data_IF_912298951346
#
_entry.id   IF_912298951346
#
_cell.length_a   1.000
_cell.length_b   1.000
_cell.length_c   1.000
_cell.angle_alpha   90.00
_cell.angle_beta   90.00
_cell.angle_gamma   90.00
#
_symmetry.space_group_name_H-M   'P 1'
#
loop_
_entity.id
_entity.type
_entity.pdbx_description
1 polymer ?
#
# COMPACT_ATOMS: atom_id res chain seq x y z
N UNK A 1 -2.54 -47.46 1.40
CA UNK A 1 -3.49 -46.43 0.88
C UNK A 1 -3.10 -45.04 1.56
N UNK A 2 -3.00 -44.83 2.84
CA UNK A 2 -2.79 -43.27 2.91
C UNK A 2 -1.25 -42.56 2.57
N UNK A 3 -0.41 -43.02 2.19
CA UNK A 3 0.79 -43.48 1.34
C UNK A 3 0.34 -42.79 0.04
N UNK A 4 -0.16 -43.45 -0.91
CA UNK A 4 -0.35 -43.34 -2.08
C UNK A 4 -1.38 -42.23 -2.90
N UNK A 5 -2.16 -42.11 -1.57
CA UNK A 5 -3.08 -40.46 -1.50
C UNK A 5 -1.93 -39.63 -1.57
N UNK A 6 -1.20 -39.59 -0.92
CA UNK A 6 -0.64 -38.41 -0.20
C UNK A 6 0.62 -38.33 -1.49
N UNK A 7 1.03 -39.79 -2.41
CA UNK A 7 2.21 -39.36 -3.51
C UNK A 7 1.20 -38.63 -4.84
N UNK A 8 -0.26 -39.62 -4.66
CA UNK A 8 -0.81 -38.45 -5.76
C UNK A 8 -1.07 -37.01 -5.70
N UNK A 9 -1.35 -36.75 -4.38
CA UNK A 9 -1.47 -35.28 -4.09
C UNK A 9 -0.71 -34.36 -4.37
N UNK A 10 0.61 -34.75 -4.02
CA UNK A 10 1.93 -34.50 -4.46
C UNK A 10 2.43 -34.18 -5.75
N UNK A 11 2.09 -35.00 -6.79
CA UNK A 11 1.96 -34.98 -8.31
C UNK A 11 0.99 -33.74 -8.55
N UNK A 12 -0.08 -33.71 -8.05
CA UNK A 12 -0.89 -32.87 -8.63
C UNK A 12 -0.39 -31.70 -8.39
N UNK A 13 0.56 -31.44 -7.10
CA UNK A 13 1.32 -29.84 -6.85
C UNK A 13 1.69 -29.54 -7.79
N UNK A 14 2.64 -30.57 -7.90
CA UNK A 14 4.43 -30.59 -8.66
C UNK A 14 3.46 -29.65 -10.29
N UNK A 15 1.90 -30.57 -10.81
CA UNK A 15 1.87 -30.15 -12.05
C UNK A 15 1.26 -29.10 -11.94
N UNK A 16 0.29 -28.54 -10.95
CA UNK A 16 -0.06 -26.89 -10.39
C UNK A 16 0.82 -26.41 -10.70
N UNK A 17 2.24 -26.26 -10.11
CA UNK A 17 3.07 -25.74 -10.34
C UNK A 17 4.04 -25.10 -11.81
N UNK A 18 3.65 -26.28 -12.53
CA UNK A 18 4.28 -26.01 -14.14
C UNK A 18 3.11 -25.58 -14.65
N UNK A 19 2.03 -25.06 -14.10
CA UNK A 19 1.08 -23.84 -14.61
C UNK A 19 1.31 -22.62 -14.49
N UNK A 20 2.18 -22.16 -15.99
CA UNK A 20 3.00 -21.00 -15.51
C UNK A 20 2.74 -20.31 -17.03
N UNK A 21 2.81 -19.05 -17.32
CA UNK A 21 2.16 -18.15 -18.37
C UNK A 21 3.58 -18.33 -18.95
N UNK A 22 4.75 -18.44 -18.99
CA UNK A 22 6.13 -18.95 -19.80
C UNK A 22 6.51 -20.35 -19.87
N UNK A 23 6.09 -21.02 -19.34
CA UNK A 23 6.14 -22.50 -19.81
C UNK A 23 4.75 -23.09 -20.52
N UNK A 24 3.67 -22.93 -19.89
CA UNK A 24 2.49 -22.87 -20.77
C UNK A 24 1.18 -22.26 -20.94
N UNK A 25 1.57 -20.96 -21.89
CA UNK A 25 0.89 -19.72 -21.92
C UNK A 25 -0.72 -20.04 -21.89
N UNK A 26 -1.08 -20.79 -23.31
CA UNK A 26 -2.44 -21.27 -23.69
C UNK A 26 -3.37 -21.89 -22.52
N UNK A 27 -2.93 -22.57 -21.89
CA UNK A 27 -3.33 -23.07 -20.47
C UNK A 27 -3.42 -22.32 -19.62
N UNK A 28 -2.40 -21.93 -19.40
CA UNK A 28 -2.60 -20.67 -17.94
C UNK A 28 -3.65 -19.36 -18.79
N UNK A 29 -3.92 -18.80 -19.36
CA UNK A 29 -4.67 -18.38 -20.19
C UNK A 29 -5.98 -19.14 -20.00
N UNK A 30 -6.55 -20.18 -20.48
CA UNK A 30 -7.70 -21.04 -20.66
C UNK A 30 -7.81 -21.06 -19.18
N UNK A 31 -7.27 -21.75 -18.44
CA UNK A 31 -7.28 -21.74 -17.30
C UNK A 31 -8.03 -20.45 -16.08
N UNK A 32 -6.82 -19.49 -16.30
CA UNK A 32 -7.50 -18.11 -15.93
C UNK A 32 -8.93 -17.51 -16.02
N UNK A 33 -9.05 -17.91 -17.25
CA UNK A 33 -10.64 -16.96 -17.47
C UNK A 33 -11.39 -18.29 -16.96
N UNK A 34 -11.75 -19.35 -17.24
CA UNK A 34 -12.34 -20.15 -16.78
C UNK A 34 -12.63 -20.06 -15.50
N UNK A 35 -11.78 -19.66 -14.44
CA UNK A 35 -11.68 -19.38 -12.68
C UNK A 35 -12.02 -18.16 -12.49
N UNK A 36 -12.18 -16.98 -13.71
CA UNK A 36 -12.65 -15.71 -13.35
C UNK A 36 -13.90 -15.62 -13.63
N UNK A 37 -14.78 -16.73 -14.96
CA UNK A 37 -15.89 -17.28 -15.12
C UNK A 37 -16.87 -18.01 -13.65
N UNK A 38 -16.05 -19.25 -13.58
CA UNK A 38 -16.54 -19.60 -12.11
C UNK A 38 -16.74 -18.47 -11.14
N UNK A 39 -15.77 -17.75 -10.67
CA UNK A 39 -16.29 -16.69 -9.25
C UNK A 39 -17.01 -15.68 -9.41
N UNK A 40 -17.52 -15.59 -10.90
CA UNK A 40 -18.10 -14.50 -11.11
C UNK A 40 -19.24 -15.02 -10.95
N UNK A 41 -19.52 -16.13 -11.40
CA UNK A 41 -21.04 -17.10 -11.21
C UNK A 41 -20.88 -17.63 -9.56
N UNK A 42 -20.51 -17.63 -8.82
CA UNK A 42 -20.38 -18.10 -7.41
C UNK A 42 -20.51 -16.51 -6.47
N UNK A 43 -19.99 -15.62 -7.11
CA UNK A 43 -20.28 -14.20 -6.58
C UNK A 43 -21.47 -13.67 -6.75
N UNK A 44 -21.83 -13.95 -7.89
CA UNK A 44 -22.85 -13.48 -8.55
C UNK A 44 -24.25 -13.73 -7.66
N UNK A 45 -24.39 -15.90 -7.38
CA UNK A 45 -24.90 -16.57 -7.13
C UNK A 45 -25.34 -15.74 -5.55
N UNK A 46 -23.87 -15.47 -4.77
CA UNK A 46 -24.17 -15.03 -3.40
C UNK A 46 -24.25 -13.91 -3.43
N UNK A 47 -24.36 -13.00 -4.29
CA UNK A 47 -25.02 -11.22 -4.96
C UNK A 47 -26.33 -11.38 -4.66
N UNK A 48 -26.53 -12.16 -5.50
CA UNK A 48 -27.91 -12.90 -5.79
C UNK A 48 -28.79 -13.04 -4.41
N UNK A 49 -28.54 -13.96 -3.99
CA UNK A 49 -29.06 -14.20 -2.24
C UNK A 49 -29.14 -12.76 -1.06
N UNK A 50 -28.40 -11.82 -1.13
CA UNK A 50 -28.55 -11.01 -0.51
C UNK A 50 -29.56 -10.01 -1.12
N UNK A 51 -30.58 -10.14 -2.08
CA UNK A 51 -31.45 -9.22 -2.92
C UNK A 51 -31.82 -7.78 -2.30
N UNK A 52 -32.66 -7.93 -1.09
CA UNK A 52 -32.67 -7.13 -0.24
C UNK A 52 -31.16 -6.02 -0.03
N UNK A 53 -30.63 -6.41 0.54
CA UNK A 53 -29.14 -5.37 0.56
C UNK A 53 -29.05 -4.67 -0.92
N UNK A 54 -28.97 -5.90 -2.26
CA UNK A 54 -28.31 -5.17 -3.48
C UNK A 54 -29.79 -4.08 -3.79
N UNK A 55 -30.95 -4.53 -3.55
CA UNK A 55 -31.66 -3.64 -3.85
C UNK A 55 -32.17 -2.13 -3.30
N UNK A 56 -31.46 -2.56 -1.67
CA UNK A 56 -31.51 -1.12 -0.78
C UNK A 56 -30.25 -0.18 -1.58
N UNK A 57 -29.12 -1.08 -1.67
CA UNK A 57 -28.03 -0.24 -2.42
C UNK A 57 -28.18 0.84 -3.78
N UNK A 58 -29.42 -0.33 -4.02
CA UNK A 58 -29.14 0.28 -5.91
C UNK A 58 -30.31 1.60 -5.74
N UNK A 59 -31.46 1.01 -4.69
CA UNK A 59 -31.73 2.39 -4.66
C UNK A 59 -31.34 3.58 -3.66
N UNK A 60 -30.41 3.57 -2.56
CA UNK A 60 -29.46 4.20 -2.26
C UNK A 60 -28.81 5.16 -3.52
N UNK A 61 -28.11 4.40 -4.50
CA UNK A 61 -27.39 4.77 -5.40
C UNK A 61 -28.27 5.91 -6.45
N UNK A 62 -29.48 5.09 -7.10
CA UNK A 62 -30.65 5.99 -7.38
C UNK A 62 -31.30 7.24 -6.65
N UNK A 63 -31.35 7.30 -5.27
CA UNK A 63 -31.22 7.98 -4.57
C UNK A 63 -30.56 9.41 -4.84
N UNK A 64 -29.23 9.13 -4.52
CA UNK A 64 -28.11 9.94 -4.76
C UNK A 64 -27.56 10.19 -6.17
N UNK A 65 -27.95 9.55 -7.04
CA UNK A 65 -28.37 10.13 -8.52
C UNK A 65 -29.31 10.92 -8.72
N UNK A 66 -30.27 10.94 -8.60
CA UNK A 66 -31.43 12.13 -8.30
C UNK A 66 -31.16 13.25 -7.79
N UNK A 67 -30.68 12.96 -6.13
CA UNK A 67 -29.90 13.97 -5.62
C UNK A 67 -28.87 15.44 -6.26
N UNK A 68 -27.87 14.36 -7.04
CA UNK A 68 -27.27 15.01 -8.04
C UNK A 68 -27.42 15.68 -8.89
N UNK A 69 -28.32 15.48 -9.67
CA UNK A 69 -29.06 16.04 -11.01
C UNK A 69 -30.32 17.31 -10.48
N UNK A 70 -31.08 17.32 -8.88
CA UNK A 70 -31.84 17.57 -8.97
C UNK A 70 -31.16 19.42 -8.42
N UNK A 71 -31.86 20.44 -8.85
CA UNK A 71 -30.91 22.09 -8.58
C UNK A 71 -31.40 22.82 -7.30
N UNK A 72 -30.57 22.94 -6.27
CA UNK A 72 -30.71 23.33 -5.35
C UNK A 72 -29.39 23.62 -4.42
N UNK A 73 -30.05 24.42 -3.43
CA UNK A 73 -28.55 24.90 -2.33
C UNK A 73 -27.85 23.88 -2.28
N UNK A 74 -28.05 22.44 -2.07
CA UNK A 74 -27.35 21.51 -1.87
C UNK A 74 -26.17 21.54 -3.29
N UNK A 75 -26.17 21.65 -4.51
CA UNK A 75 -25.52 21.96 -5.20
C UNK A 75 -24.17 22.48 -4.85
N UNK A 76 -23.93 23.07 -4.04
CA UNK A 76 -23.05 23.98 -3.94
C UNK A 76 -21.88 22.60 -2.92
N UNK A 77 -22.78 21.73 -1.89
CA UNK A 77 -21.56 20.93 -1.34
C UNK A 77 -21.62 19.66 -2.60
N UNK A 78 -22.41 19.41 -3.34
CA UNK A 78 -22.38 18.66 -3.94
C UNK A 78 -20.94 18.62 -5.54
N UNK A 79 -21.05 20.23 -5.49
CA UNK A 79 -19.69 21.02 -6.27
C UNK A 79 -18.66 20.77 -5.69
N UNK A 80 -18.44 21.16 -4.24
CA UNK A 80 -17.50 20.61 -3.12
C UNK A 80 -17.05 19.46 -3.38
N UNK A 81 -17.99 18.87 -3.42
CA UNK A 81 -17.77 17.42 -2.67
C UNK A 81 -16.76 16.80 -4.43
N UNK A 82 -17.46 16.97 -5.28
CA UNK A 82 -16.92 16.51 -6.68
C UNK A 82 -15.59 16.73 -7.20
N UNK A 83 -15.35 18.36 -6.75
CA UNK A 83 -13.98 18.96 -7.14
C UNK A 83 -13.17 18.16 -6.03
N UNK A 84 -13.28 18.11 -4.87
CA UNK A 84 -12.51 16.95 -4.09
C UNK A 84 -12.50 15.68 -4.26
N UNK A 85 -13.39 14.99 -4.78
CA UNK A 85 -13.50 13.49 -4.52
C UNK A 85 -12.11 13.07 -5.39
N UNK A 86 -12.01 13.46 -6.51
CA UNK A 86 -11.10 13.14 -7.35
C UNK A 86 -9.40 13.12 -6.78
N UNK A 87 -9.78 14.70 -5.83
CA UNK A 87 -8.21 14.90 -4.92
C UNK A 87 -8.25 13.31 -3.36
N UNK A 88 -8.93 13.36 -3.48
CA UNK A 88 -9.58 12.04 -2.37
C UNK A 88 -9.22 10.52 -2.91
N UNK A 89 -9.51 10.26 -4.36
CA UNK A 89 -9.49 9.19 -4.60
C UNK A 89 -7.83 9.05 -4.76
N UNK A 90 -7.52 9.93 -5.77
CA UNK A 90 -6.09 10.02 -6.03
C UNK A 90 -4.90 9.65 -4.80
N UNK A 91 -5.25 10.24 -3.27
CA UNK A 91 -4.24 10.38 -2.46
C UNK A 91 -4.46 9.04 -1.58
N UNK A 92 -5.56 8.89 -1.37
CA UNK A 92 -6.01 7.56 -0.74
C UNK A 92 -5.49 6.32 -1.88
N UNK A 93 -6.06 6.59 -2.64
CA UNK A 93 -5.40 5.26 -4.40
C UNK A 93 -3.87 5.10 -4.12
N UNK A 94 -3.03 6.56 -4.34
CA UNK A 94 -1.53 5.90 -4.27
C UNK A 94 -0.83 5.24 -2.98
N UNK A 95 -1.60 5.73 -1.49
CA UNK A 95 -1.69 5.37 -0.42
C UNK A 95 -1.73 3.58 -0.81
N UNK A 96 -2.86 3.29 -0.73
CA UNK A 96 -3.21 1.89 -0.70
C UNK A 96 -1.85 1.21 -2.23
N UNK A 97 -2.15 1.70 -3.11
CA UNK A 97 -1.07 0.94 -4.17
C UNK A 97 0.25 0.87 -3.48
N UNK A 98 0.89 1.80 -2.72
CA UNK A 98 1.87 2.26 -2.31
C UNK A 98 2.67 1.02 -0.73
N UNK A 99 1.23 0.17 -0.56
CA UNK A 99 1.31 -0.47 0.61
C UNK A 99 1.16 -2.38 -0.30
N UNK A 100 0.38 -2.32 -1.01
CA UNK A 100 -0.20 -3.79 -1.98
C UNK A 100 0.71 -4.07 -3.10
N UNK A 101 1.64 -3.08 -3.64
CA UNK A 101 1.81 -3.40 -5.26
C UNK A 101 3.96 -3.48 -5.08
N UNK A 102 4.50 -2.65 -3.76
CA UNK A 102 5.57 -2.39 -4.37
C UNK A 102 6.59 -2.81 -2.97
N UNK A 103 5.91 -3.47 -2.22
CA UNK A 103 6.81 -3.75 -0.58
C UNK A 103 7.49 -2.86 -0.33
N UNK A 104 7.84 -1.37 -0.35
CA UNK A 104 8.67 -0.76 0.00
C UNK A 104 8.20 0.45 -0.33
N UNK A 105 6.62 0.70 0.79
CA UNK A 105 5.95 2.28 0.55
C UNK A 105 6.81 3.72 1.08
N UNK A 106 8.30 3.56 1.35
CA UNK A 106 8.92 4.57 1.01
C UNK A 106 9.47 4.75 -0.30
N UNK A 107 9.62 3.98 -1.11
CA UNK A 107 9.79 4.33 -2.61
C UNK A 107 8.60 5.29 -3.43
N UNK A 108 7.33 4.73 -3.24
CA UNK A 108 6.47 5.25 -3.52
C UNK A 108 5.80 7.11 -3.39
N UNK A 109 6.73 7.25 -1.55
CA UNK A 109 6.63 9.16 -0.99
C UNK A 109 7.53 9.25 -1.62
N UNK A 110 8.56 8.75 -1.79
CA UNK A 110 9.59 9.11 -2.80
C UNK A 110 9.13 9.97 -4.04
N UNK A 111 8.63 8.96 -4.77
CA UNK A 111 7.97 9.62 -6.55
C UNK A 111 6.67 10.28 -6.28
N UNK A 112 5.56 10.64 -5.25
CA UNK A 112 4.70 11.29 -5.47
C UNK A 112 4.21 12.26 -4.32
N UNK A 113 4.24 12.01 -2.69
CA UNK A 113 3.97 12.68 -1.75
C UNK A 113 5.79 13.58 -1.18
N UNK A 114 6.71 12.70 -1.41
CA UNK A 114 7.45 13.73 -1.33
C UNK A 114 7.98 14.56 -1.99
N UNK A 115 8.24 14.88 -3.15
CA UNK A 115 7.89 15.89 -4.19
C UNK A 115 6.94 16.68 -4.47
N UNK A 116 5.77 16.54 -3.95
CA UNK A 116 4.92 17.03 -3.62
C UNK A 116 5.02 18.27 -2.28
N UNK A 117 5.33 17.77 -1.25
CA UNK A 117 5.93 18.39 0.00
C UNK A 117 6.73 19.00 -0.29
N UNK A 118 8.16 18.97 -1.02
CA UNK A 118 9.46 19.70 -1.56
C UNK A 118 8.67 20.97 -2.68
N UNK A 119 7.82 20.64 -3.22
CA UNK A 119 7.31 22.12 -4.30
C UNK A 119 6.84 22.75 -3.43
N UNK A 120 5.72 22.41 -2.21
CA UNK A 120 5.06 23.42 -1.59
C UNK A 120 5.99 24.12 -0.34
N UNK A 121 6.87 23.38 -0.71
CA UNK A 121 7.45 24.04 0.97
C UNK A 121 9.20 24.93 0.00
N UNK A 122 8.97 24.96 -1.18
CA UNK A 122 9.57 25.51 -2.04
C UNK A 122 9.14 26.89 -2.33
N UNK A 123 8.22 26.70 -2.72
CA UNK A 123 7.22 28.12 -2.88
C UNK A 123 6.76 28.41 -1.78
N UNK A 124 6.53 28.20 -0.86
CA UNK A 124 6.51 28.83 0.65
C UNK A 124 7.34 29.76 1.16
N UNK A 125 8.84 29.24 0.71
CA UNK A 125 10.19 30.47 0.89
C UNK A 125 10.38 30.89 -0.29
N UNK A 126 9.88 30.91 -1.12
CA UNK A 126 10.41 31.90 -2.24
C UNK A 126 9.14 33.29 -2.77
N UNK A 127 7.98 32.69 -2.67
CA UNK A 127 6.73 33.38 -2.73
C UNK A 127 6.78 34.43 -1.54
N UNK A 128 7.22 33.92 0.03
CA UNK A 128 7.40 33.83 0.91
C UNK A 128 5.66 34.22 1.76
N UNK A 129 4.73 33.15 1.07
CA UNK A 129 3.28 33.47 1.04
C UNK A 129 2.87 31.75 0.95
N UNK A 130 2.09 31.39 1.92
CA UNK A 130 1.38 30.14 1.51
C UNK A 130 -0.19 30.07 1.06
N UNK A 131 -0.72 31.16 0.63
CA UNK A 131 -1.88 31.58 0.08
C UNK A 131 -1.57 31.28 -1.90
N UNK A 132 -0.88 30.51 -2.29
CA UNK A 132 -1.04 30.11 -3.24
C UNK A 132 -2.28 28.91 -3.78
N UNK A 133 -2.65 28.43 -5.13
CA UNK A 133 -3.97 27.94 -5.68
C UNK A 133 -3.57 26.53 -4.81
N UNK A 134 -5.45 26.18 -4.57
CA UNK A 134 -5.48 24.62 -4.02
C UNK A 134 -5.45 23.78 -4.85
N UNK A 135 -5.27 22.54 -4.18
CA UNK A 135 -4.79 21.06 -5.32
C UNK A 135 -6.40 21.36 -6.02
N UNK A 136 -6.85 21.17 -7.80
CA UNK A 136 -4.58 20.15 -8.26
C UNK A 136 -4.20 21.58 -8.89
N UNK A 137 -2.84 21.45 -8.13
CA UNK A 137 -1.98 22.48 -8.70
C UNK A 137 -1.77 22.51 -9.42
N UNK A 138 -1.80 24.09 -10.36
CA UNK A 138 -1.60 23.62 -11.77
C UNK A 138 0.25 23.15 -11.86
N UNK A 139 0.96 22.69 -13.09
CA UNK A 139 1.82 22.58 -13.01
C UNK A 139 3.30 23.05 -12.78
N UNK A 140 3.07 24.38 -12.51
CA UNK A 140 3.59 25.77 -11.93
C UNK A 140 2.88 26.04 -10.44
N UNK A 141 3.51 26.13 -9.23
CA UNK A 141 2.95 27.01 -8.34
C UNK A 141 3.31 28.85 -8.31
N UNK A 142 2.00 29.26 -9.11
CA UNK A 142 2.46 30.79 -9.03
C UNK A 142 2.35 31.86 -7.30
N UNK A 143 3.11 32.40 -7.30
CA UNK A 143 3.19 33.23 -6.62
C UNK A 143 1.91 34.37 -6.12
N UNK A 144 1.46 34.16 -5.45
CA UNK A 144 -0.06 35.16 -4.86
C UNK A 144 0.70 36.83 -5.20
N UNK A 145 0.07 37.99 -6.40
CA UNK A 145 0.26 38.74 -6.73
C UNK A 145 0.73 39.85 -5.17
N UNK A 146 0.53 39.88 -4.10
CA UNK A 146 0.09 40.31 -2.63
C UNK A 146 1.08 39.45 -1.50
N UNK A 147 2.12 40.31 -1.60
CA UNK A 147 2.52 39.25 -0.38
C UNK A 147 1.85 39.17 0.92
N UNK A 148 0.93 37.88 1.36
CA UNK A 148 0.34 38.04 2.71
C UNK A 148 1.39 38.03 3.86
N UNK A 149 2.00 38.99 4.33
CA UNK A 149 2.83 39.03 5.98
C UNK A 149 2.13 37.67 6.58
N UNK A 150 0.81 38.00 6.83
CA UNK A 150 0.03 37.80 8.12
C UNK A 150 0.91 35.97 8.66
N UNK A 151 0.89 35.00 7.57
CA UNK A 151 1.36 34.09 8.28
C UNK A 151 2.84 33.28 7.37
N UNK A 152 4.17 33.64 8.25
CA UNK A 152 5.23 33.54 7.66
C UNK A 152 5.19 31.74 7.40
N UNK A 153 6.23 31.58 5.89
CA UNK A 153 6.81 30.48 5.91
C UNK A 153 7.62 29.92 7.15
N UNK A 154 6.92 28.60 7.81
CA UNK A 154 7.07 28.12 8.79
C UNK A 154 7.64 26.63 8.60
N UNK A 155 8.19 25.80 9.23
CA UNK A 155 7.41 23.81 9.44
C UNK A 155 6.37 23.83 9.58
N UNK A 156 5.46 24.46 11.01
CA UNK A 156 4.68 24.02 10.96
C UNK A 156 3.12 24.28 10.25
N UNK A 157 3.63 26.15 9.73
CA UNK A 157 2.54 26.59 8.78
C UNK A 157 2.47 25.80 7.17
N UNK A 158 3.81 25.35 7.07
CA UNK A 158 3.83 24.05 5.79
C UNK A 158 3.15 22.72 5.95
N UNK A 159 3.51 22.21 7.10
CA UNK A 159 2.92 20.37 7.23
C UNK A 159 1.56 21.11 7.55
N UNK A 160 0.58 22.18 7.90
CA UNK A 160 -0.89 22.49 7.92
C UNK A 160 -1.15 22.76 6.44
N UNK A 161 -0.49 23.20 5.54
CA UNK A 161 -0.45 23.54 4.35
C UNK A 161 -0.95 21.83 3.51
N UNK A 162 -0.07 21.20 3.72
CA UNK A 162 0.14 19.88 2.99
C UNK A 162 -0.68 19.05 4.07
N UNK A 163 -1.46 19.27 4.71
CA UNK A 163 -1.95 17.66 5.73
C UNK A 163 -2.78 17.10 5.35
N UNK A 164 -3.52 17.22 4.71
CA UNK A 164 -5.11 16.37 3.78
C UNK A 164 -4.12 15.24 2.72
N UNK A 165 -3.03 16.50 1.90
CA UNK A 165 -2.43 15.32 1.10
C UNK A 165 -1.37 14.20 1.86
N UNK A 166 -0.90 14.48 3.03
CA UNK A 166 0.03 13.52 3.87
C UNK A 166 -1.19 12.23 4.42
N UNK A 167 -2.09 12.89 4.93
CA UNK A 167 -3.07 12.34 5.93
C UNK A 167 -3.96 11.30 4.73
N UNK A 168 -4.02 11.38 3.97
CA UNK A 168 -4.99 10.66 2.82
C UNK A 168 -4.15 9.66 2.45
N UNK A 169 -2.84 9.87 2.14
CA UNK A 169 -1.66 9.18 1.41
C UNK A 169 -1.55 7.90 2.77
N UNK A 170 -1.33 8.54 3.79
CA UNK A 170 -1.29 7.42 5.22
C UNK A 170 -2.32 6.84 5.51
N UNK A 171 -3.74 7.62 5.20
CA UNK A 171 -5.14 6.34 5.55
C UNK A 171 -4.97 5.38 4.35
N UNK A 172 -4.69 5.59 2.87
CA UNK A 172 -4.42 4.88 2.12
C UNK A 172 -3.47 3.67 2.34
N UNK A 173 -1.89 4.03 3.34
CA UNK A 173 -1.76 2.72 3.16
C UNK A 173 -2.10 2.05 4.72
N UNK A 174 -2.94 2.62 5.42
CA UNK A 174 -3.17 1.77 6.51
C UNK A 174 -4.36 0.46 5.97
N UNK A 175 -4.76 1.16 4.56
CA UNK A 175 -6.36 0.48 4.05
C UNK A 175 -5.64 -0.60 3.11
N UNK A 176 -4.51 -0.60 2.83
CA UNK A 176 -3.60 -1.79 1.85
C UNK A 176 -3.10 -2.83 2.74
N UNK A 177 -3.50 -2.44 3.87
CA UNK A 177 -2.81 -3.23 5.39
C UNK A 177 -3.92 -4.40 5.96
N UNK A 178 -5.06 -4.27 5.23
CA UNK A 178 -6.16 -4.97 5.30
C UNK A 178 -5.96 -6.32 4.71
N UNK A 179 -5.53 -6.21 3.60
CA UNK A 179 -5.60 -8.05 2.77
C UNK A 179 -4.71 -9.03 3.57
N UNK A 180 -3.53 -8.44 4.35
CA UNK A 180 -2.94 -9.47 5.15
C UNK A 180 -3.59 -9.86 6.27
N UNK A 181 -4.08 -9.13 7.07
CA UNK A 181 -4.93 -9.07 7.94
C UNK A 181 -5.86 -9.88 7.97
N UNK A 182 -6.79 -9.47 7.24
CA UNK A 182 -8.29 -10.66 6.79
C UNK A 182 -7.59 -12.28 6.04
N UNK A 183 -6.54 -11.97 5.28
CA UNK A 183 -6.20 -12.73 5.15
C UNK A 183 -6.02 -14.48 6.18
N UNK A 184 -4.96 -13.76 7.07
CA UNK A 184 -4.55 -13.79 8.52
C UNK A 184 -5.63 -14.62 9.33
N UNK A 185 -6.97 -13.97 9.78
CA UNK A 185 -7.66 -13.66 10.17
C UNK A 185 -8.51 -15.04 9.91
N UNK A 186 -9.00 -15.00 8.56
CA UNK A 186 -9.77 -16.11 7.74
C UNK A 186 -9.26 -17.15 7.65
N UNK A 187 -7.65 -17.39 7.40
CA UNK A 187 -7.09 -18.82 8.06
C UNK A 187 -7.37 -18.88 8.82
N UNK A 188 -7.16 -18.52 9.95
CA UNK A 188 -7.53 -19.15 11.61
C UNK A 188 -9.12 -19.32 11.67
N UNK A 189 -9.76 -18.50 11.42
CA UNK A 189 -11.39 -18.82 11.79
C UNK A 189 -12.04 -20.12 10.65
N UNK A 190 -11.38 -20.31 9.45
CA UNK A 190 -12.17 -20.88 8.72
C UNK A 190 -11.74 -22.44 9.18
N UNK A 191 -10.47 -22.89 10.55
CA UNK A 191 -10.22 -24.14 11.07
C UNK A 191 -9.24 -24.70 9.85
N UNK A 192 -8.60 -25.38 10.43
CA UNK A 192 -8.08 -26.67 9.18
C UNK A 192 -8.49 -27.84 8.79
N UNK A 193 -9.31 -27.39 7.58
CA UNK A 193 -9.70 -28.55 7.28
C UNK A 193 -8.68 -29.77 6.91
N UNK A 194 -8.57 -30.98 8.03
CA UNK A 194 -7.68 -31.96 7.98
C UNK A 194 -7.59 -33.03 7.07
N UNK A 195 -8.61 -32.65 6.01
CA UNK A 195 -8.65 -33.29 4.35
C UNK A 195 -7.71 -32.62 3.34
N UNK A 196 -7.51 -31.14 3.60
CA UNK A 196 -6.98 -30.10 2.63
C UNK A 196 -5.57 -30.56 2.78
N UNK A 197 -4.85 -31.06 2.44
CA UNK A 197 -3.31 -31.21 2.83
C UNK A 197 -2.65 -30.10 2.36
N UNK A 198 -3.17 -28.84 1.52
CA UNK A 198 -1.94 -28.33 1.11
C UNK A 198 -2.52 -26.79 2.53
N UNK A 199 -3.49 -27.21 3.10
CA UNK A 199 -3.96 -26.09 4.38
C UNK A 199 -3.13 -27.11 5.67
N UNK A 200 -2.84 -27.90 5.34
CA UNK A 200 -2.13 -28.85 6.68
C UNK A 200 -0.95 -29.04 6.36
N UNK A 201 0.02 -28.80 5.67
CA UNK A 201 1.04 -28.34 5.29
C UNK A 201 1.34 -27.30 5.14
N UNK A 202 0.58 -25.86 4.83
CA UNK A 202 1.16 -25.01 5.25
C UNK A 202 0.89 -24.29 6.73
N UNK A 203 0.52 -25.24 7.56
CA UNK A 203 -0.08 -25.22 8.71
C UNK A 203 1.65 -26.29 9.70
N UNK A 204 1.53 -27.18 9.05
CA UNK A 204 3.17 -27.55 9.07
C UNK A 204 4.32 -26.85 8.97
N UNK A 205 4.58 -26.14 7.82
CA UNK A 205 5.88 -25.17 7.66
C UNK A 205 5.48 -23.94 8.21
N UNK A 206 4.33 -23.08 8.90
CA UNK A 206 4.40 -22.28 9.93
C UNK A 206 4.87 -23.10 11.29
N UNK A 207 4.50 -24.00 11.61
CA UNK A 207 4.72 -24.64 12.76
C UNK A 207 6.06 -24.94 12.94
N UNK A 208 6.47 -25.29 11.55
CA UNK A 208 8.37 -25.89 11.99
C UNK A 208 8.70 -24.72 11.72
N UNK A 209 8.48 -23.82 11.19
CA UNK A 209 9.34 -22.36 11.07
C UNK A 209 9.17 -22.18 13.20
N UNK A 210 8.29 -22.24 13.53
CA UNK A 210 7.64 -22.21 15.01
C UNK A 210 8.54 -22.96 16.32
N UNK A 211 8.75 -24.31 16.15
CA UNK A 211 9.40 -25.28 16.66
C UNK A 211 10.86 -25.46 16.37
N UNK A 212 11.58 -25.07 15.10
CA UNK A 212 12.89 -24.97 14.46
C UNK A 212 13.67 -24.45 16.25
N UNK A 213 14.65 -25.47 16.51
CA UNK A 213 15.41 -24.54 17.64
C UNK A 213 16.94 -23.41 17.16
N UNK A 214 17.05 -23.67 15.87
CA UNK A 214 17.94 -22.24 15.25
C UNK A 214 17.30 -21.71 14.93
N UNK A 215 16.43 -20.37 15.87
CA UNK A 215 16.13 -19.50 15.57
C UNK A 215 16.83 -17.96 14.66
N UNK A 216 16.77 -17.47 13.09
CA UNK A 216 16.84 -16.69 12.74
C UNK A 216 16.59 -15.47 13.03
N UNK A 217 17.66 -14.73 13.03
CA UNK A 217 16.72 -12.91 13.55
C UNK A 217 15.93 -12.67 12.70
N UNK A 218 15.36 -13.05 11.65
CA UNK A 218 13.95 -12.60 11.52
C UNK A 218 12.24 -13.63 12.33
N UNK A 219 12.90 -14.36 13.01
CA UNK A 219 11.95 -15.43 13.59
C UNK A 219 12.43 -14.89 14.99
N UNK A 220 13.34 -14.51 15.46
CA UNK A 220 13.68 -13.70 16.90
C UNK A 220 12.50 -13.01 16.97
N UNK A 221 12.76 -12.00 15.98
CA UNK A 221 12.23 -10.77 16.14
C UNK A 221 10.11 -11.03 15.50
N UNK A 222 9.89 -11.47 14.91
CA UNK A 222 8.46 -12.60 14.89
C UNK A 222 8.14 -12.84 16.36
N UNK A 223 8.60 -13.57 17.08
CA UNK A 223 8.07 -13.72 18.49
C UNK A 223 8.33 -12.53 19.49
N UNK A 224 9.05 -12.14 19.21
CA UNK A 224 9.42 -10.52 20.14
C UNK A 224 8.17 -9.77 19.68
N UNK A 225 7.76 -9.41 18.50
CA UNK A 225 6.67 -8.63 18.02
C UNK A 225 5.66 -9.56 18.32
N UNK A 226 5.17 -10.65 18.49
CA UNK A 226 4.34 -11.50 18.96
C UNK A 226 3.51 -10.64 20.73
N UNK A 227 4.64 -11.20 21.52
CA UNK A 227 4.77 -10.82 22.95
C UNK A 227 4.16 -9.44 23.18
N UNK A 228 4.67 -8.28 22.20
CA UNK A 228 4.58 -7.03 22.51
C UNK A 228 2.80 -6.82 21.82
N UNK A 229 2.79 -7.47 21.21
CA UNK A 229 0.97 -7.06 20.49
C UNK A 229 0.11 -8.20 21.31
N UNK A 230 0.55 -9.15 21.70
CA UNK A 230 -0.55 -10.35 23.27
C UNK A 230 -0.56 -9.05 24.24
N UNK A 231 1.34 -8.65 24.70
CA UNK A 231 1.01 -7.68 26.07
C UNK A 231 0.79 -6.68 26.10
N UNK A 232 0.60 -5.70 24.75
CA UNK A 232 0.53 -4.20 25.02
C UNK A 232 -0.53 -3.71 24.16
N UNK A 233 -1.43 -4.73 23.22
CA UNK A 233 -2.65 -4.65 22.55
C UNK A 233 -2.21 -3.71 21.86
N UNK A 234 -3.39 -2.07 21.65
CA UNK A 234 -3.26 -0.89 21.21
C UNK A 234 -1.97 -0.31 20.53
N UNK A 235 -0.98 0.00 21.79
CA UNK A 235 -0.15 0.69 21.79
C UNK A 235 1.03 -0.41 20.95
N UNK A 236 1.06 -1.37 21.10
CA UNK A 236 2.24 -2.18 20.55
C UNK A 236 2.11 -2.45 18.98
N UNK A 237 0.72 -2.45 18.37
CA UNK A 237 0.06 -2.06 17.40
C UNK A 237 0.72 -0.76 16.32
N UNK A 238 0.14 0.02 17.54
CA UNK A 238 0.67 1.03 16.93
C UNK A 238 2.06 1.74 17.07
N UNK A 239 2.78 1.18 17.55
CA UNK A 239 4.55 1.33 17.74
C UNK A 239 4.81 0.26 16.70
N UNK A 240 4.01 -0.62 16.16
CA UNK A 240 4.75 -1.43 14.98
C UNK A 240 4.12 -0.09 13.88
N UNK A 241 2.99 -0.22 13.76
CA UNK A 241 2.57 0.73 12.72
C UNK A 241 3.73 2.16 12.36
N UNK A 242 3.79 2.37 13.13
CA UNK A 242 4.64 3.52 13.33
C UNK A 242 6.31 4.07 12.70
N UNK A 243 6.73 2.48 12.96
CA UNK A 243 8.16 2.43 12.22
C UNK A 243 8.09 1.51 10.77
N UNK A 244 9.14 1.91 10.27
CA UNK A 244 9.39 1.78 8.22
C UNK A 244 9.30 0.13 8.46
N UNK A 245 9.26 -0.12 6.64
CA UNK A 245 8.13 -1.11 6.36
C UNK A 245 8.53 -2.31 6.60
N UNK A 246 9.28 -3.10 6.71
CA UNK A 246 9.58 -4.50 6.99
C UNK A 246 9.11 -4.84 8.62
N UNK A 247 8.81 -4.59 9.54
CA UNK A 247 7.51 -4.73 10.75
C UNK A 247 6.46 -4.91 10.29
N UNK A 248 5.89 -4.16 9.26
CA UNK A 248 4.65 -3.84 9.04
C UNK A 248 3.54 -5.13 8.27
N UNK A 249 3.91 -5.56 7.78
CA UNK A 249 3.58 -6.88 6.82
C UNK A 249 3.22 -7.59 7.89
N UNK A 250 4.40 -8.00 8.95
CA UNK A 250 4.18 -9.07 10.09
C UNK A 250 3.52 -8.81 11.14
N UNK A 251 3.30 -7.42 11.23
CA UNK A 251 2.07 -6.94 12.29
C UNK A 251 0.94 -7.27 11.97
N UNK A 252 0.25 -7.13 10.09
CA UNK A 252 -1.08 -7.30 9.89
C UNK A 252 -1.17 -8.89 10.17
N UNK A 253 -0.38 -9.76 9.56
CA UNK A 253 -0.06 -11.51 9.68
C UNK A 253 -0.31 -11.73 11.22
N UNK A 254 0.31 -10.99 12.08
CA UNK A 254 -0.10 -11.01 13.26
C UNK A 254 -1.45 -11.18 14.05
N UNK A 255 -1.84 -10.14 14.06
CA UNK A 255 -2.90 -9.36 14.40
C UNK A 255 -4.38 -10.29 13.84
N UNK A 256 -3.73 -10.50 12.75
CA UNK A 256 -5.12 -11.54 11.78
C UNK A 256 -5.51 -12.62 12.48
N UNK A 257 -4.15 -13.62 12.36
CA UNK A 257 -3.80 -14.60 13.22
C UNK A 257 -4.56 -14.77 15.09
N UNK A 258 -4.30 -13.88 15.44
CA UNK A 258 -4.87 -13.73 16.65
C UNK A 258 -6.20 -13.20 16.87
N UNK A 259 -6.68 -12.93 15.50
CA UNK A 259 -8.05 -12.50 16.19
C UNK A 259 -8.21 -11.53 16.72
N UNK A 260 -7.51 -10.60 16.69
CA UNK A 260 -7.47 -9.20 17.04
C UNK A 260 -8.26 -8.66 16.63
N UNK A 261 -9.30 -7.67 17.11
CA UNK A 261 -10.85 -7.08 16.79
C UNK A 261 -10.10 -5.97 16.15
N UNK A 262 -11.02 -6.06 14.57
CA UNK A 262 -11.09 -4.98 13.60
C UNK A 262 -10.67 -3.28 14.02
N UNK A 263 -11.13 -2.75 14.66
CA UNK A 263 -10.99 -1.55 15.08
C UNK A 263 -9.93 -1.29 16.02
N UNK A 264 -9.20 -1.94 16.48
CA UNK A 264 -8.19 -2.12 17.56
C UNK A 264 -7.03 -1.94 16.57
N UNK A 265 -6.99 -2.83 15.43
CA UNK A 265 -5.77 -2.90 14.14
C UNK A 265 -5.78 -1.63 13.54
N UNK A 266 -7.48 -1.64 12.72
CA UNK A 266 -7.20 -0.56 11.84
C UNK A 266 -7.11 0.57 12.67
N UNK A 267 -7.61 1.04 13.50
CA UNK A 267 -7.54 2.27 14.37
C UNK A 267 -5.70 3.05 15.16
N UNK A 268 -5.29 1.50 15.32
CA UNK A 268 -3.71 1.91 15.66
C UNK A 268 -2.74 1.93 14.15
N UNK A 269 -3.26 0.85 13.56
CA UNK A 269 -2.55 1.54 12.27
C UNK A 269 -2.85 2.89 11.11
N UNK A 270 -4.14 2.99 11.42
CA UNK A 270 -4.51 4.33 10.93
C UNK A 270 -3.42 5.59 11.79
N UNK A 271 -3.72 5.55 13.02
CA UNK A 271 -2.87 6.62 13.82
C UNK A 271 -1.52 6.35 13.05
N UNK A 272 -0.85 5.66 13.38
CA UNK A 272 0.17 5.40 13.17
C UNK A 272 0.89 5.14 12.44
N UNK A 273 0.09 5.21 11.07
CA UNK A 273 0.40 5.75 9.57
C UNK A 273 0.14 7.39 9.16
N UNK A 274 -1.32 7.39 9.16
CA UNK A 274 -1.60 8.44 8.98
C UNK A 274 -1.54 9.75 9.72
N UNK A 275 -0.92 9.58 10.86
CA UNK A 275 -0.63 10.93 11.79
C UNK A 275 0.97 10.80 11.95
N UNK A 276 1.63 9.45 13.19
CA UNK A 276 2.72 9.65 13.48
C UNK A 276 3.55 9.31 12.61
N UNK A 277 3.99 8.83 11.71
CA UNK A 277 4.63 8.24 10.27
C UNK A 277 4.64 9.43 9.53
N UNK A 278 3.36 9.79 8.65
CA UNK A 278 3.18 11.25 8.14
C UNK A 278 3.57 12.45 8.70
N UNK A 279 3.71 12.75 10.37
CA UNK A 279 4.50 13.80 10.54
C UNK A 279 5.66 13.73 10.08
N UNK A 280 6.69 12.44 10.99
CA UNK A 280 8.05 12.52 10.50
C UNK A 280 8.74 12.46 9.60
N UNK A 281 7.94 12.06 8.55
CA UNK A 281 7.80 11.83 6.99
C UNK A 281 7.91 13.53 6.64
N UNK A 282 6.98 14.36 6.49
CA UNK A 282 6.73 15.48 6.12
C UNK A 282 8.38 16.23 6.96
N UNK A 283 7.88 16.41 8.02
CA UNK A 283 8.80 17.11 8.85
C UNK A 283 10.55 17.10 8.09
N UNK A 284 10.88 15.59 7.89
CA UNK A 284 12.50 14.99 7.40
C UNK A 284 12.22 16.08 5.42
N UNK A 285 11.26 15.78 4.81
CA UNK A 285 11.27 16.56 3.54
C UNK A 285 11.15 17.86 3.98
N UNK A 286 10.78 18.86 4.93
CA UNK A 286 10.55 19.86 4.73
C UNK A 286 11.83 20.79 5.28
N UNK A 287 12.70 20.16 6.17
CA UNK A 287 13.73 20.57 6.38
C UNK A 287 14.89 20.03 5.62
N UNK A 288 14.61 18.83 5.16
CA UNK A 288 15.57 18.66 3.43
C UNK A 288 15.39 20.05 2.56
N UNK A 289 14.64 20.77 2.31
CA UNK A 289 14.09 20.80 1.00
C UNK A 289 14.56 22.85 1.64
N UNK A 290 14.26 23.41 2.80
CA UNK A 290 14.82 24.58 3.63
C UNK A 290 16.00 24.94 3.94
N UNK A 291 16.48 25.63 2.71
CA UNK A 291 18.13 26.38 2.99
C UNK A 291 18.63 26.89 4.45
N UNK A 292 18.04 27.37 5.17
CA UNK A 292 18.43 28.01 6.77
C UNK A 292 18.17 26.80 7.74
N UNK A 293 17.55 26.05 7.48
CA UNK A 293 17.28 24.58 8.34
C UNK A 293 18.23 23.84 7.76
N UNK A 294 18.43 23.55 7.00
CA UNK A 294 19.00 22.49 6.29
C UNK A 294 20.41 22.69 6.79
N UNK A 295 21.42 24.20 6.34
CA UNK A 295 22.80 24.42 7.03
C UNK A 295 22.54 23.85 8.34
N UNK A 296 21.81 24.60 9.35
CA UNK A 296 21.42 24.50 10.64
C UNK A 296 21.42 22.63 10.53
N UNK A 297 20.71 22.10 10.24
CA UNK A 297 20.61 20.05 10.49
C UNK A 297 21.97 19.78 10.01
N UNK A 298 22.63 20.15 8.79
CA UNK A 298 23.98 19.62 8.44
C UNK A 298 25.06 20.43 9.45
N UNK A 299 25.02 21.11 10.11
CA UNK A 299 25.76 21.49 11.42
C UNK A 299 25.28 20.43 12.27
N UNK A 300 24.47 20.68 12.65
CA UNK A 300 23.92 19.59 13.69
C UNK A 300 24.82 18.11 13.43
N UNK A 301 24.52 17.60 12.54
CA UNK A 301 24.77 16.00 11.87
C UNK A 301 26.63 15.86 12.26
N UNK A 302 27.39 17.50 11.28
CA UNK A 302 28.75 17.68 11.46
C UNK A 302 29.00 17.18 13.32
N UNK A 303 28.30 17.99 14.20
CA UNK A 303 28.54 17.59 15.24
C UNK A 303 28.86 15.91 15.73
N UNK A 304 28.24 14.91 15.01
CA UNK A 304 28.29 13.42 15.39
C UNK A 304 29.86 12.93 15.38
N UNK A 305 30.33 12.78 15.78
CA UNK A 305 32.25 12.48 15.45
C UNK A 305 32.41 10.82 14.99
N UNK A 306 31.77 10.61 14.46
CA UNK A 306 31.96 9.14 13.53
C UNK A 306 31.49 9.05 12.19
N UNK A 307 30.49 10.03 11.73
CA UNK A 307 29.99 9.84 10.35
C UNK A 307 29.15 11.44 9.67
N UNK A 308 29.14 12.26 10.65
CA UNK A 308 29.00 13.69 10.31
C UNK A 308 29.14 14.14 8.95
N UNK A 309 31.34 14.77 9.07
CA UNK A 309 31.33 15.41 8.35
C UNK A 309 32.26 14.46 7.12
N UNK A 310 31.76 13.61 6.93
CA UNK A 310 31.53 12.70 5.57
C UNK A 310 30.88 12.66 5.08
N UNK A 311 29.66 12.62 5.82
CA UNK A 311 28.13 12.63 5.00
C UNK A 311 27.77 14.36 4.37
N UNK A 312 28.47 15.13 5.30
CA UNK A 312 28.38 16.62 5.37
C UNK A 312 27.82 17.29 3.69
N UNK A 313 29.15 17.40 3.04
CA UNK A 313 29.48 17.37 1.52
C UNK A 313 28.69 16.89 0.51
N UNK A 314 28.48 15.53 0.47
CA UNK A 314 27.70 14.76 -0.49
C UNK A 314 26.11 15.11 -0.59
N UNK A 315 25.71 14.80 0.90
CA UNK A 315 24.17 14.90 1.47
C UNK A 315 23.72 16.51 0.79
N UNK A 316 24.78 17.86 1.20
CA UNK A 316 24.33 18.79 0.55
C UNK A 316 24.09 19.14 -1.20
N UNK A 317 25.67 18.41 -1.73
CA UNK A 317 26.00 19.09 -3.34
C UNK A 317 24.52 17.37 -3.68
N UNK A 318 23.83 16.46 -3.06
CA UNK A 318 22.89 15.89 -3.11
C UNK A 318 21.40 17.25 -3.42
N UNK A 319 21.10 17.50 -2.56
CA UNK A 319 20.12 18.41 -2.27
C UNK A 319 20.01 20.14 -3.38
N UNK A 320 21.13 19.76 -3.36
CA UNK A 320 21.35 21.50 -4.12
C UNK A 320 21.12 20.95 -6.13
N UNK A 321 21.41 20.08 -5.74
CA UNK A 321 21.02 19.24 -7.64
C UNK A 321 19.62 18.75 -7.55
N UNK A 322 19.00 18.45 -6.73
CA UNK A 322 17.93 18.00 -6.49
C UNK A 322 16.55 19.83 -6.57
N UNK A 323 17.32 20.85 -5.59
CA UNK A 323 16.97 21.88 -5.43
C UNK A 323 16.59 22.40 -7.20
N UNK A 324 18.00 22.21 -7.80
CA UNK A 324 18.06 23.00 -9.21
C UNK A 324 16.94 22.38 -10.09
N UNK A 325 17.06 20.92 -9.74
CA UNK A 325 16.21 20.23 -10.94
C UNK A 325 14.50 20.19 -10.77
N UNK A 326 14.64 20.88 -9.57
CA UNK A 326 13.35 21.62 -9.42
C UNK A 326 12.53 23.16 -9.66
N UNK A 327 13.47 23.61 -9.80
CA UNK A 327 13.64 24.97 -10.43
C UNK A 327 14.14 25.51 -11.87
N UNK A 328 14.21 23.76 -12.64
CA UNK A 328 14.82 24.08 -13.99
C UNK A 328 12.96 24.18 -14.83
N UNK A 329 12.95 25.52 -15.51
CA UNK A 329 11.99 25.71 -16.38
C UNK A 329 11.54 25.07 -17.19
N UNK A 330 10.28 24.28 -17.78
CA UNK A 330 9.16 23.82 -18.71
C UNK A 330 9.47 24.62 -20.20
N UNK A 331 10.32 25.60 -20.49
CA UNK A 331 10.51 26.35 -21.28
C UNK A 331 11.50 25.71 -22.70
N UNK A 332 12.53 24.98 -21.95
CA UNK A 332 13.43 24.33 -23.20
C UNK A 332 12.42 22.60 -23.16
N UNK A 333 12.64 22.53 -24.53
CA UNK A 333 12.60 20.92 -25.19
C UNK A 333 13.75 20.10 -24.39
N UNK A 334 13.08 18.89 -23.65
CA UNK A 334 13.64 18.21 -22.65
C UNK A 334 15.44 17.73 -23.51
N UNK A 335 16.41 18.69 -22.87
CA UNK A 335 17.78 17.52 -23.01
C UNK A 335 17.72 16.43 -22.75
N UNK A 336 17.68 15.64 -23.22
CA UNK A 336 17.82 14.07 -22.94
C UNK A 336 18.30 13.36 -22.02
N UNK A 337 18.63 14.10 -21.20
CA UNK A 337 19.33 13.98 -19.58
C UNK A 337 18.46 13.71 -18.43
N UNK A 338 16.95 13.06 -19.13
CA UNK A 338 16.30 12.32 -17.98
C UNK A 338 17.09 11.17 -17.40
N UNK A 339 17.46 11.49 -15.97
CA UNK A 339 18.41 10.20 -15.52
C UNK A 339 18.68 9.70 -15.87
N UNK A 340 19.48 8.47 -16.49
CA UNK A 340 19.56 7.46 -16.92
C UNK A 340 18.86 6.27 -15.57
N UNK A 341 19.34 6.50 -14.28
CA UNK A 341 18.68 6.27 -13.25
C UNK A 341 17.02 6.39 -12.95
N UNK A 342 16.68 7.22 -13.06
CA UNK A 342 15.02 7.88 -13.42
C UNK A 342 14.64 7.03 -14.75
N UNK A 343 14.92 6.58 -16.30
CA UNK A 343 14.95 5.67 -16.75
C UNK A 343 14.49 4.33 -16.54
N UNK A 344 15.78 3.80 -15.61
CA UNK A 344 15.75 2.26 -15.36
C UNK A 344 14.95 2.15 -14.27
N UNK A 345 14.72 2.95 -13.67
CA UNK A 345 13.65 3.27 -12.34
C UNK A 345 12.32 2.87 -12.87
N UNK A 346 11.64 3.49 -14.24
CA UNK A 346 10.45 3.16 -14.44
C UNK A 346 10.59 1.99 -15.09
N UNK A 347 11.19 1.88 -16.20
CA UNK A 347 11.30 0.61 -16.72
C UNK A 347 11.80 -0.76 -15.68
N UNK A 348 12.05 -0.45 -14.09
CA UNK A 348 12.42 -1.84 -13.10
C UNK A 348 10.64 -1.53 -12.99
N UNK A 349 9.89 -0.51 -12.50
CA UNK A 349 8.78 -0.13 -12.25
C UNK A 349 7.22 -1.15 -13.15
N UNK A 350 7.87 -0.70 -14.40
CA UNK A 350 6.72 -1.25 -15.04
C UNK A 350 7.15 -3.23 -15.39
N UNK A 351 8.50 -3.28 -14.95
CA UNK A 351 8.93 -5.10 -14.90
C UNK A 351 8.36 -5.71 -13.95
N UNK A 352 8.23 -4.46 -12.93
CA UNK A 352 7.29 -5.53 -11.52
C UNK A 352 5.91 -5.09 -11.89
N UNK A 353 5.47 -4.00 -12.11
CA UNK A 353 3.67 -4.62 -12.73
C UNK A 353 3.64 -5.64 -13.54
N UNK A 354 4.27 -5.95 -14.33
CA UNK A 354 4.34 -6.78 -15.62
C UNK A 354 4.61 -8.36 -14.72
N UNK A 355 5.43 -8.80 -13.73
CA UNK A 355 5.64 -9.91 -12.90
C UNK A 355 4.66 -9.25 -12.46
N UNK A 356 3.47 -8.85 -11.50
CA UNK A 356 2.52 -8.92 -10.85
C UNK A 356 1.33 -9.47 -11.74
N UNK A 357 0.89 -8.65 -12.75
CA UNK A 357 0.10 -9.56 -13.74
C UNK A 357 0.34 -10.60 -13.89
N UNK A 358 1.32 -11.04 -13.84
CA UNK A 358 1.44 -12.36 -14.46
C UNK A 358 1.65 -13.48 -13.33
N UNK A 359 1.64 -13.10 -12.14
CA UNK A 359 1.42 -13.52 -10.78
C UNK A 359 -0.42 -13.88 -10.62
N UNK A 360 -0.89 -12.84 -10.68
CA UNK A 360 -1.99 -13.09 -11.13
C UNK A 360 -2.77 -13.83 -12.02
N UNK A 361 -2.76 -13.56 -13.23
CA UNK A 361 -2.78 -15.02 -14.00
C UNK A 361 -2.07 -16.44 -13.63
N UNK A 362 -1.32 -16.17 -12.98
CA UNK A 362 -0.82 -17.86 -12.96
C UNK A 362 -1.62 -17.98 -11.56
N UNK A 363 -1.76 -17.68 -10.65
CA UNK A 363 -2.64 -18.18 -9.41
C UNK A 363 -3.80 -17.84 -9.82
N UNK A 364 -4.39 -17.27 -10.93
CA UNK A 364 -6.11 -17.65 -10.78
C UNK A 364 -6.18 -19.62 -11.84
N UNK A 365 -5.10 -19.18 -12.27
CA UNK A 365 -4.81 -20.69 -13.18
C UNK A 365 -5.11 -21.81 -12.32
N UNK A 366 -3.75 -22.01 -11.62
CA UNK A 366 -3.73 -22.68 -10.54
C UNK A 366 -4.68 -23.05 -9.76
N UNK A 367 -5.63 -21.88 -9.01
CA UNK A 367 -6.66 -21.91 -8.75
C UNK A 367 -7.99 -22.76 -9.34
N UNK A 368 -8.02 -22.59 -10.69
CA UNK A 368 -8.65 -23.40 -11.35
C UNK A 368 -8.46 -24.77 -11.22
N UNK A 369 -7.26 -25.21 -11.57
CA UNK A 369 -6.51 -26.15 -11.65
C UNK A 369 -7.34 -27.76 -9.92
N UNK A 370 -6.83 -26.91 -9.05
CA UNK A 370 -7.33 -26.92 -8.09
C UNK A 370 -8.53 -27.44 -7.53
N UNK A 371 -9.41 -26.64 -8.31
CA UNK A 371 -11.15 -27.11 -8.59
C UNK A 371 -11.20 -27.64 -8.73
N UNK A 372 -10.69 -28.10 -10.12
CA UNK A 372 -10.72 -29.50 -11.32
C UNK A 372 -10.62 -30.64 -10.21
N UNK A 373 -9.75 -30.52 -10.20
CA UNK A 373 -9.17 -31.85 -9.30
C UNK A 373 -10.11 -32.16 -7.50
N UNK A 374 -10.37 -30.97 -6.93
CA UNK A 374 -11.13 -31.18 -5.89
C UNK A 374 -12.76 -31.84 -6.38
N UNK A 375 -12.97 -31.73 -7.16
CA UNK A 375 -14.31 -31.97 -7.93
C UNK A 375 -14.08 -33.06 -8.44
N UNK A 376 -13.56 -33.78 -9.51
CA UNK A 376 -13.24 -34.37 -9.66
C UNK A 376 -12.74 -36.11 -8.46
N UNK A 377 -12.38 -35.67 -7.60
CA UNK A 377 -12.06 -36.47 -6.20
C UNK A 377 -13.60 -36.66 -5.85
N UNK A 378 -14.48 -35.76 -5.70
CA UNK A 378 -15.59 -35.59 -5.00
C UNK A 378 -16.26 -36.67 -5.82
N UNK A 379 -16.54 -36.51 -7.13
CA UNK A 379 -17.52 -37.33 -7.74
C UNK A 379 -17.11 -38.77 -7.67
N UNK A 380 -15.66 -39.38 -7.68
CA UNK A 380 -15.01 -40.28 -7.68
C UNK A 380 -15.64 -41.02 -6.47
N UNK A 381 -15.15 -40.17 -5.53
CA UNK A 381 -15.66 -40.96 -3.97
C UNK A 381 -17.17 -40.86 -3.66
N UNK A 382 -18.50 -40.14 -4.79
CA UNK A 382 -19.52 -40.95 -4.73
C UNK A 382 -19.88 -41.55 -5.91
N UNK A 383 -19.03 -42.30 -7.27
CA UNK A 383 -19.11 -43.56 -7.50
C UNK A 383 -18.17 -44.84 -6.99
N UNK A 384 -17.54 -44.86 -5.67
CA UNK A 384 -17.10 -45.80 -4.91
C UNK A 384 -17.91 -46.16 -3.59
N UNK A 385 -18.71 -45.34 -3.20
CA UNK A 385 -19.64 -45.37 -2.18
C UNK A 385 -21.04 -45.95 -3.02
#
# INVERSE_FOLDING_TARGET
>A
RKQQTKDKKQLEKEERQKILLWRRPVQTIKYSAMECVVLSRIYGKKLLAHRGLLTCLLAIVVLIGIFYKVPGRHQLVINMIRTNTWFVVYWIGLGILSSVGLGTGLHTFILYLGPHIASVTLAAYECNALNFPKPPYPDDIICPEVSDTSVPPNIWNIMSKVRLEAFLWGAGTALGELPPYFMARAARLSGYDPDDAEELQKFEELHKMRNSKELNFLDRLKLSMEKVVEKVGFLGILACASIPNPLFDLAGITCGHFLVPFWTFFGATLIGKAIIKMHIQKIFVIIAFNESLLERAVDLLGVIPLFGRRLEEPFKSFLENQKKRLHRNTNIPPSESGNMLAKIFEKFVIAMVCYFVISILNSLAQSYHKRIHKKGGKTLKKLKE
#
